data_IF_097297818958
#
_entry.id   IF_097297818958
#
_cell.length_a   1.000
_cell.length_b   1.000
_cell.length_c   1.000
_cell.angle_alpha   90.00
_cell.angle_beta   90.00
_cell.angle_gamma   90.00
#
_symmetry.space_group_name_H-M   'P 1'
#
loop_
_entity.id
_entity.type
_entity.pdbx_description
1 polymer ?
#
# COMPACT_ATOMS: atom_id res chain seq x y z
N UNK A 1 28.21 37.14 -40.64
CA UNK A 1 28.12 36.09 -39.59
C UNK A 1 27.90 34.83 -40.04
N UNK A 2 28.97 34.20 -39.75
CA UNK A 2 29.13 32.24 -39.76
C UNK A 2 27.62 31.94 -39.72
N UNK A 3 27.05 30.93 -40.34
CA UNK A 3 25.79 30.65 -40.05
C UNK A 3 26.02 29.97 -38.42
N UNK A 4 26.97 29.21 -37.92
CA UNK A 4 26.92 28.91 -37.22
C UNK A 4 26.92 29.86 -35.60
N UNK A 5 27.51 31.07 -35.90
CA UNK A 5 27.36 32.32 -35.04
C UNK A 5 25.50 32.50 -34.58
N UNK A 6 25.02 32.38 -35.49
CA UNK A 6 23.12 32.32 -35.84
C UNK A 6 22.64 31.38 -34.72
N UNK A 7 23.17 30.05 -35.15
CA UNK A 7 22.55 28.58 -34.66
C UNK A 7 22.92 28.54 -33.33
N UNK A 8 23.80 29.15 -32.59
CA UNK A 8 24.61 28.66 -31.25
C UNK A 8 23.05 29.48 -30.76
N UNK A 9 23.19 30.67 -30.41
CA UNK A 9 21.60 31.45 -29.75
C UNK A 9 20.47 31.27 -30.09
N UNK A 10 20.09 30.05 -30.89
CA UNK A 10 18.84 29.70 -31.08
C UNK A 10 18.98 28.21 -30.69
N UNK A 11 20.01 27.68 -30.45
CA UNK A 11 19.75 26.28 -29.66
C UNK A 11 19.64 26.73 -28.52
N UNK A 12 20.41 28.01 -27.86
CA UNK A 12 20.65 28.22 -26.66
C UNK A 12 19.08 28.45 -25.77
N UNK A 13 18.49 29.42 -26.83
CA UNK A 13 16.98 29.99 -26.20
C UNK A 13 15.97 28.26 -26.70
N UNK A 14 16.67 27.56 -27.35
CA UNK A 14 15.58 26.59 -27.81
C UNK A 14 15.49 25.92 -26.30
N UNK A 15 17.08 25.65 -25.84
CA UNK A 15 17.02 24.98 -24.67
C UNK A 15 16.30 25.69 -22.98
N UNK A 16 16.09 26.62 -23.22
CA UNK A 16 15.73 27.80 -21.89
C UNK A 16 14.68 27.73 -22.09
N UNK A 17 14.13 27.52 -23.48
CA UNK A 17 12.30 27.19 -23.28
C UNK A 17 12.15 25.85 -22.49
N UNK A 18 12.81 25.34 -23.44
CA UNK A 18 12.53 23.60 -23.30
C UNK A 18 12.65 23.27 -21.00
N UNK A 19 13.70 23.87 -20.70
CA UNK A 19 13.55 24.09 -19.42
C UNK A 19 12.21 24.89 -19.07
N UNK A 20 12.14 26.18 -19.31
CA UNK A 20 11.02 26.81 -18.74
C UNK A 20 9.55 26.64 -18.25
N UNK A 21 9.17 25.33 -20.00
CA UNK A 21 8.04 24.87 -19.82
C UNK A 21 7.83 23.29 -19.41
N UNK A 22 9.37 23.07 -18.81
CA UNK A 22 9.22 22.16 -17.84
C UNK A 22 8.73 22.39 -16.09
N UNK A 23 9.22 23.71 -15.81
CA UNK A 23 9.08 24.50 -14.70
C UNK A 23 8.04 24.65 -14.24
N UNK A 24 7.25 25.44 -15.52
CA UNK A 24 5.95 25.68 -15.47
C UNK A 24 5.04 24.90 -15.48
N UNK A 25 5.79 23.69 -16.26
CA UNK A 25 4.31 22.26 -15.84
C UNK A 25 4.11 22.30 -14.27
N UNK A 26 5.06 22.06 -13.96
CA UNK A 26 5.77 21.73 -12.02
C UNK A 26 4.76 22.63 -11.28
N UNK A 27 5.01 24.07 -11.58
CA UNK A 27 4.49 25.06 -10.46
C UNK A 27 3.15 25.03 -10.53
N UNK A 28 2.57 24.71 -12.14
CA UNK A 28 1.26 24.60 -12.14
C UNK A 28 0.81 23.30 -11.38
N UNK A 29 0.98 22.38 -11.32
CA UNK A 29 0.54 21.48 -10.84
C UNK A 29 0.40 21.65 -9.34
N UNK A 30 1.70 22.27 -8.67
CA UNK A 30 1.69 22.78 -7.27
C UNK A 30 0.70 23.75 -6.57
N UNK A 31 0.61 24.41 -7.87
CA UNK A 31 -0.40 25.39 -7.31
C UNK A 31 -1.86 25.29 -7.75
N UNK A 32 -2.15 24.05 -8.43
CA UNK A 32 -3.75 24.68 -9.06
C UNK A 32 -3.92 22.76 -9.42
N UNK A 33 -3.06 21.86 -8.93
CA UNK A 33 -3.30 20.45 -8.72
C UNK A 33 -4.53 19.56 -8.33
N UNK A 34 -5.19 18.99 -8.29
CA UNK A 34 -5.84 18.29 -7.42
C UNK A 34 -5.44 17.63 -6.02
N UNK A 35 -5.28 17.77 -5.36
CA UNK A 35 -4.41 17.15 -3.99
C UNK A 35 -5.36 16.18 -3.34
N UNK A 36 -4.53 15.14 -3.23
CA UNK A 36 -5.30 13.89 -2.30
C UNK A 36 -3.81 13.12 -1.68
N UNK A 37 -4.09 12.66 -0.74
CA UNK A 37 -3.12 11.70 0.13
C UNK A 37 -2.92 9.87 -0.30
N UNK A 38 -1.80 9.46 -0.79
CA UNK A 38 -1.64 8.07 -1.45
C UNK A 38 -0.85 7.72 -0.15
N UNK A 39 -1.79 6.43 0.58
CA UNK A 39 -1.06 5.75 1.33
C UNK A 39 0.05 4.79 0.86
N UNK A 40 0.91 4.87 1.94
CA UNK A 40 2.01 3.86 1.70
C UNK A 40 1.27 2.17 1.93
N UNK A 41 2.29 1.34 1.82
CA UNK A 41 2.47 0.26 3.02
C UNK A 41 3.28 0.44 4.06
N UNK A 42 2.53 -0.43 5.17
CA UNK A 42 3.42 -0.41 6.13
C UNK A 42 4.23 -1.17 5.84
N UNK A 43 6.06 -0.95 6.19
CA UNK A 43 7.26 -1.23 5.17
C UNK A 43 8.24 -1.83 5.95
N UNK A 44 9.31 -2.71 5.71
CA UNK A 44 10.46 -2.95 6.22
C UNK A 44 11.56 -1.96 5.25
N UNK A 45 12.58 -1.73 5.97
CA UNK A 45 13.35 -0.06 5.77
C UNK A 45 14.41 -1.08 4.59
N UNK A 46 14.89 -0.63 3.54
CA UNK A 46 16.26 -1.33 3.10
C UNK A 46 16.82 0.46 2.93
N UNK A 47 18.29 0.36 2.79
CA UNK A 47 18.84 1.18 2.67
C UNK A 47 19.61 2.46 3.45
N UNK A 48 20.88 2.23 4.00
CA UNK A 48 20.98 3.35 4.96
C UNK A 48 22.38 4.02 4.26
N UNK A 49 22.64 3.96 3.20
CA UNK A 49 24.16 4.66 2.46
C UNK A 49 23.70 5.33 1.10
N UNK A 50 22.74 5.73 0.76
CA UNK A 50 22.91 6.51 -0.27
C UNK A 50 22.11 8.09 -0.61
N UNK A 51 22.13 8.68 0.90
CA UNK A 51 21.30 9.76 1.53
C UNK A 51 20.27 10.12 2.27
N UNK A 52 19.81 10.90 2.70
CA UNK A 52 18.61 11.03 3.42
C UNK A 52 17.20 11.19 2.36
N UNK A 53 17.12 10.07 1.81
CA UNK A 53 15.78 9.97 0.63
C UNK A 53 14.67 8.42 1.64
N UNK A 54 13.51 8.84 1.50
CA UNK A 54 12.56 7.55 2.29
C UNK A 54 12.26 6.66 0.72
N UNK A 55 12.24 5.23 0.48
CA UNK A 55 11.44 4.67 -0.70
C UNK A 55 10.04 4.53 -0.08
N UNK A 56 9.22 4.80 -0.74
CA UNK A 56 7.87 5.02 -0.71
C UNK A 56 7.25 3.71 -1.79
N UNK A 57 6.71 2.94 -0.97
CA UNK A 57 5.87 1.93 -1.65
C UNK A 57 4.16 1.85 -1.15
N UNK A 58 3.15 2.29 -2.37
CA UNK A 58 2.14 2.43 -2.06
C UNK A 58 1.21 1.72 -2.03
N UNK A 59 0.24 1.60 -1.49
CA UNK A 59 -0.82 0.52 -1.62
C UNK A 59 -1.58 0.55 -2.47
N UNK A 60 -2.20 1.46 -3.48
CA UNK A 60 -2.81 2.09 -4.45
C UNK A 60 -2.46 0.71 -5.44
N UNK A 61 -0.59 1.23 -5.35
CA UNK A 61 0.23 0.22 -6.54
C UNK A 61 -0.04 -1.63 -6.63
N UNK A 62 -0.27 -2.08 -5.47
CA UNK A 62 -0.04 -2.93 -5.25
C UNK A 62 -1.52 -3.80 -5.81
N UNK A 63 -2.48 -2.82 -5.64
CA UNK A 63 -4.06 -3.08 -5.86
C UNK A 63 -4.40 -2.97 -7.20
N UNK A 64 -3.49 -2.35 -8.28
CA UNK A 64 -3.32 -2.12 -9.54
C UNK A 64 -2.50 -3.35 -10.02
N UNK A 65 -1.58 -3.85 -9.53
CA UNK A 65 -1.04 -4.60 -9.95
C UNK A 65 -1.45 -5.93 -10.37
N UNK A 66 -2.69 -6.04 -9.05
CA UNK A 66 -3.98 -7.13 -8.96
C UNK A 66 -5.25 -7.09 -10.23
N UNK A 67 -5.52 -6.05 -10.01
CA UNK A 67 -6.69 -5.79 -10.96
C UNK A 67 -5.88 -6.19 -12.68
N UNK A 68 -4.49 -5.28 -12.67
CA UNK A 68 -3.84 -5.56 -13.93
C UNK A 68 -3.77 -7.36 -14.70
N UNK A 69 -3.34 -7.85 -13.61
CA UNK A 69 -3.22 -9.76 -13.32
C UNK A 69 -4.55 -9.97 -13.56
N UNK A 70 -5.99 -9.20 -12.86
CA UNK A 70 -7.22 -10.51 -13.26
C UNK A 70 -7.50 -10.15 -14.95
N UNK A 71 -7.29 -8.88 -15.01
CA UNK A 71 -8.18 -8.32 -16.42
C UNK A 71 -7.11 -8.51 -17.17
N UNK A 72 -5.70 -8.89 -17.34
CA UNK A 72 -4.54 -9.28 -17.97
C UNK A 72 -4.48 -7.78 -18.96
N UNK A 73 -4.07 -7.00 -18.34
CA UNK A 73 -3.89 -5.67 -18.60
C UNK A 73 -2.48 -5.61 -19.51
N UNK A 74 -2.51 -5.40 -20.02
CA UNK A 74 -1.02 -4.97 -20.68
C UNK A 74 -0.68 -3.70 -21.26
N UNK A 75 0.03 -2.27 -20.56
CA UNK A 75 0.21 -1.46 -21.35
C UNK A 75 1.22 -0.66 -20.48
N UNK A 76 2.18 0.06 -21.11
CA UNK A 76 3.04 0.99 -20.50
C UNK A 76 2.56 1.86 -19.95
N UNK A 77 1.62 2.61 -20.03
CA UNK A 77 1.04 3.76 -19.62
C UNK A 77 0.03 3.60 -18.68
N UNK A 78 -0.38 3.34 -17.95
CA UNK A 78 -1.87 3.15 -16.87
C UNK A 78 -2.26 4.48 -16.10
N UNK A 79 -2.99 4.31 -16.62
CA UNK A 79 -4.19 5.24 -15.52
C UNK A 79 -5.10 4.39 -14.02
N UNK A 80 -4.66 4.38 -13.13
CA UNK A 80 -5.76 4.43 -11.88
C UNK A 80 -5.91 5.66 -11.47
N UNK A 81 -7.68 5.23 -11.44
CA UNK A 81 -8.79 5.77 -11.43
C UNK A 81 -9.16 5.85 -9.82
N UNK A 82 -9.35 6.88 -9.23
CA UNK A 82 -9.19 6.99 -7.59
C UNK A 82 -10.56 7.27 -7.07
N UNK A 83 -10.87 7.06 -5.95
CA UNK A 83 -11.70 8.22 -5.26
C UNK A 83 -11.32 8.34 -3.57
N UNK A 84 -11.73 9.67 -3.18
CA UNK A 84 -11.10 10.00 -1.69
C UNK A 84 -12.10 9.87 -1.12
N UNK A 85 -11.29 9.27 0.31
CA UNK A 85 -12.16 9.68 1.41
C UNK A 85 -12.78 10.47 2.09
N UNK A 86 -13.20 10.58 3.35
CA UNK A 86 -13.37 11.54 4.39
C UNK A 86 -12.38 12.14 5.03
N UNK A 87 -10.74 11.46 4.51
CA UNK A 87 -9.90 12.23 5.02
C UNK A 87 -9.03 12.65 3.63
N UNK A 88 -9.20 12.66 2.64
CA UNK A 88 -8.55 12.80 1.58
C UNK A 88 -7.63 11.86 0.89
N UNK A 89 -8.03 10.69 1.55
CA UNK A 89 -6.84 9.80 1.49
C UNK A 89 -7.72 9.29 -0.24
N UNK A 90 -6.40 8.78 -1.02
CA UNK A 90 -7.14 7.98 -2.36
C UNK A 90 -7.76 6.73 -2.16
N UNK A 91 -8.46 6.37 -2.74
CA UNK A 91 -8.51 4.53 -2.71
C UNK A 91 -8.47 4.22 -4.45
N UNK A 92 -7.82 3.44 -4.62
CA UNK A 92 -8.55 2.70 -6.29
C UNK A 92 -9.50 2.40 -6.72
N UNK A 93 -10.23 2.44 -7.85
CA UNK A 93 -11.54 2.08 -8.12
C UNK A 93 -10.98 1.12 -9.18
N UNK A 94 -10.47 1.58 -10.34
CA UNK A 94 -9.90 0.89 -11.52
C UNK A 94 -8.80 1.42 -11.97
N UNK A 95 -8.15 0.52 -13.13
CA UNK A 95 -7.13 0.74 -13.79
C UNK A 95 -7.25 0.46 -15.31
N UNK A 96 -7.22 1.45 -16.02
CA UNK A 96 -7.49 2.24 -17.72
C UNK A 96 -5.66 2.00 -17.96
N UNK A 97 -5.76 1.51 -19.26
CA UNK A 97 -4.72 1.65 -20.57
C UNK A 97 -4.71 3.09 -21.12
N UNK A 98 -5.70 3.83 -21.06
CA UNK A 98 -6.09 5.29 -21.49
C UNK A 98 -6.72 6.15 -20.40
N UNK A 99 -6.41 7.32 -21.38
CA UNK A 99 -6.58 8.52 -20.04
C UNK A 99 -7.82 8.80 -19.92
N UNK A 100 -8.59 8.59 -18.78
CA UNK A 100 -9.80 9.47 -18.43
C UNK A 100 -10.17 10.48 -18.81
N UNK A 101 -11.41 10.63 -19.26
CA UNK A 101 -11.86 12.31 -19.82
C UNK A 101 -11.95 13.05 -18.40
N UNK A 102 -12.47 12.59 -17.23
CA UNK A 102 -13.27 13.08 -16.03
C UNK A 102 -12.39 12.27 -14.89
N UNK A 103 -12.51 12.92 -13.87
CA UNK A 103 -12.53 11.76 -12.58
C UNK A 103 -11.02 12.20 -12.08
N UNK A 104 -10.95 11.96 -11.09
CA UNK A 104 -9.47 11.87 -10.21
C UNK A 104 -8.73 10.68 -10.69
N UNK A 105 -7.40 10.91 -11.15
CA UNK A 105 -6.75 9.75 -11.29
C UNK A 105 -5.07 10.55 -11.31
N UNK A 106 -4.47 9.15 -11.46
CA UNK A 106 -3.39 9.09 -11.17
C UNK A 106 -1.93 8.08 -12.40
N UNK A 107 -1.23 9.11 -13.02
CA UNK A 107 -0.86 8.27 -14.29
C UNK A 107 0.34 7.46 -13.65
N UNK A 108 0.64 6.32 -14.02
CA UNK A 108 1.50 5.13 -14.00
C UNK A 108 2.05 4.57 -15.21
N UNK A 109 3.35 4.03 -14.63
CA UNK A 109 4.07 3.61 -15.92
C UNK A 109 4.46 1.67 -15.58
N UNK A 110 4.00 1.09 -16.09
CA UNK A 110 4.23 -0.47 -16.37
C UNK A 110 5.57 -0.63 -16.82
N UNK A 111 6.56 -1.42 -16.68
CA UNK A 111 7.80 -1.90 -17.41
C UNK A 111 7.49 -3.26 -17.35
N UNK A 112 8.25 -4.13 -18.17
CA UNK A 112 8.89 -5.76 -18.02
C UNK A 112 8.68 -6.20 -16.54
N UNK A 113 7.91 -7.71 -16.36
CA UNK A 113 7.28 -8.48 -15.30
C UNK A 113 9.03 -8.07 -14.72
N UNK A 114 8.24 -8.44 -13.26
CA UNK A 114 9.82 -9.27 -12.38
C UNK A 114 9.41 -10.30 -12.00
N UNK A 115 10.30 -11.07 -11.38
CA UNK A 115 11.05 -12.56 -11.47
C UNK A 115 9.28 -13.44 -10.62
N UNK A 116 8.30 -12.33 -10.22
CA UNK A 116 7.10 -12.74 -9.59
C UNK A 116 6.21 -13.14 -10.91
N UNK A 117 6.54 -12.71 -11.94
CA UNK A 117 5.06 -12.52 -13.19
C UNK A 117 4.28 -11.08 -12.56
N UNK A 118 4.87 -10.31 -11.80
CA UNK A 118 3.89 -8.85 -12.06
C UNK A 118 4.90 -7.82 -12.45
N UNK A 119 3.72 -6.81 -12.93
CA UNK A 119 4.74 -5.64 -14.24
C UNK A 119 4.75 -4.88 -12.77
N UNK A 120 6.38 -4.28 -13.55
CA UNK A 120 6.79 -3.33 -12.24
C UNK A 120 5.90 -1.69 -12.75
N UNK A 121 4.82 -1.38 -11.76
CA UNK A 121 4.01 -0.45 -11.82
C UNK A 121 4.65 0.93 -10.86
N UNK A 122 5.49 1.80 -11.67
CA UNK A 122 5.85 2.71 -10.74
C UNK A 122 5.06 4.09 -10.99
N UNK A 123 4.26 5.38 -9.92
CA UNK A 123 3.87 6.53 -10.50
C UNK A 123 5.06 7.84 -10.71
N UNK A 124 6.61 7.27 -10.47
CA UNK A 124 7.38 7.94 -10.33
C UNK A 124 7.85 8.94 -9.30
N UNK A 125 6.63 8.63 -7.92
CA UNK A 125 6.94 9.35 -6.72
C UNK A 125 7.25 8.67 -5.78
N UNK A 126 8.00 7.13 -6.12
CA UNK A 126 8.35 6.19 -5.34
C UNK A 126 10.10 6.96 -4.19
N UNK A 127 10.35 8.17 -4.36
CA UNK A 127 11.60 8.81 -3.67
C UNK A 127 10.66 9.86 -2.91
N UNK A 128 11.04 10.00 -1.73
CA UNK A 128 10.88 11.14 -1.21
C UNK A 128 11.93 11.94 -0.57
N UNK A 129 13.04 12.51 -0.94
CA UNK A 129 13.63 13.45 -0.73
C UNK A 129 13.78 13.95 0.92
N UNK A 130 14.33 14.34 1.68
CA UNK A 130 13.76 14.61 2.94
C UNK A 130 15.64 15.61 3.29
N UNK A 131 15.19 16.47 4.64
CA UNK A 131 16.54 17.41 5.11
C UNK A 131 17.42 16.00 6.04
N UNK A 132 18.43 16.83 5.86
CA UNK A 132 19.68 15.80 6.85
C UNK A 132 19.30 14.94 7.67
N UNK A 133 19.37 13.83 7.85
CA UNK A 133 18.71 13.29 9.24
C UNK A 133 17.36 13.20 9.44
N UNK A 134 16.39 13.50 8.53
CA UNK A 134 14.99 13.72 8.82
C UNK A 134 14.24 12.45 8.37
N UNK A 135 15.33 11.37 7.22
CA UNK A 135 15.29 10.36 6.61
C UNK A 135 14.97 9.04 8.17
N UNK A 136 15.68 9.38 9.10
CA UNK A 136 16.01 8.14 10.17
C UNK A 136 14.75 8.42 10.94
N UNK A 137 14.28 9.76 11.60
CA UNK A 137 12.88 10.03 12.44
C UNK A 137 11.94 9.42 11.53
N UNK A 138 11.96 9.87 10.13
CA UNK A 138 10.63 9.58 9.36
C UNK A 138 10.93 7.49 9.32
N UNK A 139 11.64 6.96 9.19
CA UNK A 139 12.06 5.32 9.29
C UNK A 139 11.39 5.12 10.37
N UNK A 140 12.35 5.82 11.69
CA UNK A 140 11.62 5.21 13.09
C UNK A 140 10.45 5.47 13.48
N UNK A 141 9.33 5.91 13.25
CA UNK A 141 8.30 6.28 13.30
C UNK A 141 7.37 5.33 12.26
N UNK A 142 7.89 5.29 11.02
CA UNK A 142 7.47 3.91 9.96
C UNK A 142 7.59 2.36 11.01
N UNK A 143 8.59 2.25 11.81
CA UNK A 143 8.68 1.31 12.38
C UNK A 143 9.49 0.07 12.01
N UNK A 144 10.28 -0.66 12.65
CA UNK A 144 10.88 -2.18 12.51
C UNK A 144 9.22 -3.06 12.31
N UNK A 145 10.00 -4.19 11.46
CA UNK A 145 8.78 -5.25 10.89
C UNK A 145 8.16 -5.53 12.44
N UNK A 146 8.65 -6.03 13.41
CA UNK A 146 7.43 -6.83 14.44
C UNK A 146 7.07 -5.72 15.14
N UNK A 147 7.15 -4.52 15.27
CA UNK A 147 6.96 -3.16 15.58
C UNK A 147 5.58 -2.20 15.15
N UNK A 148 5.58 -1.22 16.71
CA UNK A 148 4.17 -0.49 15.61
C UNK A 148 4.70 -0.13 14.27
N UNK A 149 4.07 -0.23 13.70
CA UNK A 149 4.21 0.51 11.95
C UNK A 149 3.09 1.70 12.35
N UNK A 150 3.36 3.08 11.27
CA UNK A 150 3.00 3.55 11.43
C UNK A 150 2.56 4.55 10.05
N UNK A 151 1.65 4.15 8.97
CA UNK A 151 1.45 4.40 7.55
C UNK A 151 2.15 5.91 6.90
N UNK A 152 2.73 6.02 6.17
CA UNK A 152 2.59 7.49 5.74
C UNK A 152 2.23 7.63 4.43
N UNK A 153 0.92 8.71 4.90
CA UNK A 153 0.06 9.43 3.69
C UNK A 153 0.64 10.38 3.28
N UNK A 154 0.97 9.89 1.95
CA UNK A 154 1.97 11.40 1.01
C UNK A 154 0.94 12.18 0.59
N UNK A 155 0.96 13.26 0.38
CA UNK A 155 0.23 14.66 -0.11
C UNK A 155 0.94 14.98 -1.26
N UNK A 156 -0.17 14.46 -2.53
CA UNK A 156 0.22 14.37 -3.58
C UNK A 156 -0.69 15.30 -4.72
N UNK A 157 0.02 16.38 -5.03
CA UNK A 157 -0.65 17.45 -6.15
C UNK A 157 -1.15 16.25 -7.61
N UNK A 158 -2.20 16.00 -8.13
CA UNK A 158 -2.46 15.51 -9.62
C UNK A 158 -2.65 16.61 -10.59
N UNK A 159 -1.43 17.25 -11.26
CA UNK A 159 -2.08 17.36 -12.58
C UNK A 159 -3.32 17.07 -13.85
N UNK A 160 -4.06 17.75 -14.77
CA UNK A 160 -4.71 16.96 -15.55
C UNK A 160 -4.62 16.19 -16.38
N UNK A 161 -3.32 16.08 -16.64
CA UNK A 161 -2.51 14.95 -17.19
C UNK A 161 -2.61 13.39 -16.37
N UNK A 162 -2.85 13.75 -14.96
CA UNK A 162 -2.62 12.15 -14.08
C UNK A 162 -1.01 12.80 -13.45
N UNK A 163 -0.17 13.09 -13.55
CA UNK A 163 1.22 13.63 -13.33
C UNK A 163 1.15 14.00 -11.50
N UNK A 164 1.62 13.08 -10.96
CA UNK A 164 1.86 13.41 -9.39
C UNK A 164 3.04 14.36 -9.28
N UNK A 165 3.02 14.92 -8.18
CA UNK A 165 3.78 15.82 -7.69
C UNK A 165 3.40 16.04 -6.05
N UNK A 166 4.59 14.99 -5.52
CA UNK A 166 4.69 15.33 -4.27
C UNK A 166 4.88 16.72 -3.32
N UNK A 167 4.27 17.10 -2.37
CA UNK A 167 4.10 18.34 -1.90
C UNK A 167 4.15 18.59 -0.09
N UNK A 168 4.21 16.92 0.35
CA UNK A 168 4.29 17.22 1.53
C UNK A 168 3.55 15.36 1.84
N UNK A 169 3.64 15.41 3.55
CA UNK A 169 3.38 14.10 4.41
C UNK A 169 2.57 14.06 4.95
N UNK A 170 1.77 13.13 6.04
CA UNK A 170 1.57 12.98 7.03
C UNK A 170 1.50 11.45 7.85
N UNK A 171 1.25 11.20 9.13
CA UNK A 171 1.17 9.78 9.36
C UNK A 171 -0.32 9.42 9.57
N UNK A 172 -0.47 8.19 9.22
CA UNK A 172 -1.39 7.57 9.12
C UNK A 172 -1.97 7.20 10.78
N UNK A 173 -3.12 8.26 11.19
CA UNK A 173 -3.71 8.23 12.55
C UNK A 173 -4.28 6.91 13.33
N UNK A 174 -3.63 5.69 12.11
CA UNK A 174 -4.22 4.32 13.26
C UNK A 174 -2.40 3.88 12.57
N UNK A 175 -1.97 3.08 13.83
CA UNK A 175 -0.91 2.46 13.70
C UNK A 175 -1.08 0.71 13.59
N UNK A 176 -0.57 -0.18 12.88
CA UNK A 176 -0.22 -1.52 13.30
C UNK A 176 0.72 -2.69 13.81
N UNK A 177 0.69 -3.34 14.07
CA UNK A 177 1.34 -4.37 14.60
C UNK A 177 1.07 -5.49 14.10
N UNK A 178 2.30 -6.07 13.30
CA UNK A 178 2.01 -7.68 13.25
C UNK A 178 3.02 -8.62 13.67
N UNK A 179 3.21 -9.55 14.42
CA UNK A 179 3.79 -10.49 14.74
C UNK A 179 2.98 -11.83 15.09
N UNK A 180 4.75 -12.58 15.15
CA UNK A 180 3.96 -14.26 15.48
C UNK A 180 4.22 -14.35 16.96
N UNK A 181 3.26 -14.98 17.59
CA UNK A 181 3.24 -15.46 18.83
C UNK A 181 4.23 -16.04 19.31
N UNK A 182 4.83 -16.31 20.80
CA UNK A 182 6.09 -16.98 20.68
C UNK A 182 5.44 -18.39 21.21
N UNK A 183 6.22 -19.24 20.35
CA UNK A 183 5.89 -20.46 20.95
C UNK A 183 6.63 -20.80 21.69
N UNK A 184 5.68 -21.91 22.75
CA UNK A 184 6.15 -22.43 24.17
C UNK A 184 7.39 -23.55 23.63
N UNK A 185 7.28 -24.32 22.38
CA UNK A 185 8.09 -25.35 21.97
C UNK A 185 8.68 -25.32 20.57
N UNK A 186 9.19 -24.08 20.60
CA UNK A 186 9.86 -22.90 20.11
C UNK A 186 11.37 -23.65 20.10
N UNK A 187 11.98 -23.93 21.38
CA UNK A 187 13.27 -24.94 21.51
C UNK A 187 13.11 -26.41 21.18
N UNK A 188 12.19 -27.49 21.02
CA UNK A 188 11.43 -28.74 21.01
C UNK A 188 11.94 -28.70 19.47
N UNK A 189 10.80 -27.96 18.96
CA UNK A 189 11.17 -27.70 17.11
C UNK A 189 10.88 -26.78 16.33
N UNK A 190 12.72 -26.23 16.21
CA UNK A 190 13.22 -24.79 15.91
C UNK A 190 12.49 -24.74 14.13
N UNK A 191 12.42 -25.55 13.66
CA UNK A 191 12.02 -25.68 11.78
C UNK A 191 10.52 -25.99 12.13
N UNK A 192 9.79 -25.93 12.77
CA UNK A 192 8.04 -25.91 12.74
C UNK A 192 7.66 -24.03 12.80
N UNK A 193 6.72 -24.10 11.26
CA UNK A 193 6.58 -22.85 11.28
C UNK A 193 5.63 -22.42 12.05
N UNK A 194 5.81 -20.82 12.70
CA UNK A 194 4.74 -20.04 13.25
C UNK A 194 3.27 -20.45 12.93
N UNK A 195 2.57 -20.47 14.31
CA UNK A 195 1.20 -20.65 14.20
C UNK A 195 -0.02 -19.66 14.39
N UNK A 196 0.46 -18.99 15.72
CA UNK A 196 -0.28 -17.79 15.81
C UNK A 196 0.17 -16.31 15.43
N UNK A 197 -0.70 -15.91 14.50
CA UNK A 197 -0.48 -14.61 14.42
C UNK A 197 -1.19 -13.52 14.63
N UNK A 198 0.15 -13.07 15.74
CA UNK A 198 -1.01 -11.40 16.23
C UNK A 198 -1.00 -10.59 15.37
N UNK A 199 -2.13 -9.80 14.74
CA UNK A 199 -2.21 -8.59 14.41
C UNK A 199 -2.75 -7.28 15.08
N UNK A 200 -2.16 -6.37 15.48
CA UNK A 200 -2.45 -5.33 16.63
C UNK A 200 -3.10 -4.51 15.58
N UNK A 201 -4.31 -3.53 16.06
CA UNK A 201 -4.72 -2.05 15.25
C UNK A 201 -4.90 -1.23 16.84
N UNK A 202 -4.33 -0.21 16.51
CA UNK A 202 -3.83 0.93 17.34
C UNK A 202 -5.03 2.59 17.12
N UNK A 203 -5.96 3.15 17.76
CA UNK A 203 -6.36 4.08 17.36
C UNK A 203 -5.72 5.52 17.80
N UNK A 204 -4.46 6.12 16.97
CA UNK A 204 -4.07 6.99 17.40
C UNK A 204 -4.79 8.21 16.72
N UNK A 205 -5.89 8.11 16.47
CA UNK A 205 -6.67 9.71 16.14
C UNK A 205 -7.16 10.34 18.04
N UNK A 206 -8.07 11.17 17.34
CA UNK A 206 -8.22 12.23 18.78
C UNK A 206 -9.95 11.94 18.73
N UNK A 207 -10.43 11.41 18.09
CA UNK A 207 -11.74 10.51 17.84
C UNK A 207 -11.96 9.15 17.84
N UNK A 208 -12.72 8.58 18.31
CA UNK A 208 -13.30 7.18 18.43
C UNK A 208 -13.73 6.42 17.32
N UNK A 209 -12.60 5.08 16.77
CA UNK A 209 -12.07 4.76 15.81
C UNK A 209 -13.87 3.24 15.78
N UNK A 210 -14.29 2.96 14.84
CA UNK A 210 -15.43 1.46 15.21
C UNK A 210 -15.36 0.98 14.46
N UNK A 211 -14.54 -0.30 15.15
CA UNK A 211 -14.52 -1.52 14.25
C UNK A 211 -15.71 -2.17 14.69
N UNK A 212 -15.51 -4.05 13.61
CA UNK A 212 -16.66 -4.56 13.09
C UNK A 212 -16.06 -6.02 12.64
N UNK A 213 -16.16 -6.67 14.05
CA UNK A 213 -15.56 -8.14 13.91
C UNK A 213 -16.27 -9.30 15.24
N UNK A 214 -15.64 -10.41 14.58
CA UNK A 214 -16.48 -11.61 15.15
C UNK A 214 -15.67 -12.43 15.98
N UNK A 215 -16.38 -13.59 16.68
CA UNK A 215 -15.27 -14.19 16.96
C UNK A 215 -14.38 -15.39 15.87
N UNK A 216 -15.12 -15.40 14.61
CA UNK A 216 -14.22 -16.00 13.70
C UNK A 216 -13.15 -15.02 12.43
N UNK A 217 -13.47 -13.87 13.30
CA UNK A 217 -12.26 -12.37 12.91
C UNK A 217 -13.01 -12.59 11.18
N UNK A 218 -14.12 -12.89 10.72
CA UNK A 218 -14.74 -12.46 10.18
C UNK A 218 -14.67 -10.69 9.08
N UNK A 219 -14.16 -9.71 10.05
CA UNK A 219 -14.27 -8.65 9.96
C UNK A 219 -12.53 -8.31 9.22
N UNK A 220 -12.06 -9.16 9.02
CA UNK A 220 -10.39 -9.52 8.46
C UNK A 220 -10.43 -10.51 6.95
N UNK A 221 -9.48 -10.13 6.06
CA UNK A 221 -9.34 -10.47 4.99
C UNK A 221 -7.82 -11.35 4.70
N UNK A 222 -7.60 -12.25 4.14
CA UNK A 222 -6.00 -12.70 3.93
C UNK A 222 -6.02 -12.27 2.14
N UNK A 223 -4.81 -11.57 2.00
CA UNK A 223 -4.15 -10.99 1.17
C UNK A 223 -2.98 -11.39 0.36
N UNK A 224 -2.84 -11.74 -1.00
CA UNK A 224 -1.59 -11.88 -1.12
C UNK A 224 -0.65 -10.30 -0.76
N UNK A 225 0.34 -10.38 -0.54
CA UNK A 225 1.36 -9.27 -0.15
C UNK A 225 1.66 -8.24 -1.50
N UNK A 226 1.99 -8.78 -2.62
CA UNK A 226 2.71 -7.97 -3.85
C UNK A 226 0.84 -7.52 -4.70
N UNK A 227 0.04 -8.30 -4.68
CA UNK A 227 -0.73 -7.64 -5.40
C UNK A 227 -2.34 -7.17 -4.68
N UNK A 228 -2.87 -7.45 -3.08
CA UNK A 228 -3.61 -7.41 -2.59
C UNK A 228 -4.94 -8.34 -2.94
N UNK A 229 -4.70 -9.05 -3.54
CA UNK A 229 -5.85 -9.92 -4.08
C UNK A 229 -6.28 -10.93 -3.21
N UNK A 230 -7.62 -11.26 -2.50
CA UNK A 230 -8.41 -11.82 -1.87
C UNK A 230 -7.53 -13.32 -1.87
N UNK A 231 -7.36 -13.90 -0.84
CA UNK A 231 -7.07 -15.67 -0.82
C UNK A 231 -8.59 -15.77 -0.40
N UNK A 232 -8.72 -17.06 -1.03
CA UNK A 232 -10.29 -17.48 -1.45
C UNK A 232 -9.60 -18.45 0.06
N UNK A 233 -10.28 -18.43 1.21
CA UNK A 233 -10.23 -18.94 2.25
C UNK A 233 -11.44 -20.05 2.37
N UNK A 234 -10.98 -21.08 3.38
CA UNK A 234 -12.03 -22.04 3.64
C UNK A 234 -13.02 -21.81 4.68
N UNK A 235 -13.64 -20.29 4.94
CA UNK A 235 -14.46 -19.68 5.79
C UNK A 235 -15.48 -19.52 4.90
N UNK A 236 -16.82 -19.63 6.01
CA UNK A 236 -17.89 -18.47 5.46
C UNK A 236 -18.28 -17.62 5.98
N UNK A 237 -17.92 -16.00 5.55
CA UNK A 237 -18.18 -15.15 6.44
C UNK A 237 -19.38 -14.23 5.81
N UNK A 238 -19.99 -14.77 5.03
CA UNK A 238 -21.41 -14.66 4.68
C UNK A 238 -22.79 -14.45 5.37
N UNK A 239 -22.98 -14.71 6.30
CA UNK A 239 -23.64 -14.84 7.57
C UNK A 239 -23.17 -14.54 8.47
N UNK A 240 -21.61 -14.01 8.85
CA UNK A 240 -21.71 -13.25 10.05
C UNK A 240 -21.74 -12.68 10.11
N UNK A 241 -22.26 -12.08 11.62
CA UNK A 241 -22.77 -10.95 12.92
C UNK A 241 -21.99 -10.47 13.03
N UNK A 242 -21.24 -9.30 13.04
CA UNK A 242 -19.96 -8.82 13.17
C UNK A 242 -20.48 -8.07 14.68
N UNK A 243 -19.60 -7.91 15.17
CA UNK A 243 -20.10 -7.17 16.78
C UNK A 243 -19.28 -5.66 16.96
N UNK A 244 -20.35 -4.36 16.86
CA UNK A 244 -19.59 -3.65 16.63
C UNK A 244 -18.22 -3.38 17.84
N UNK A 245 -17.50 -2.83 17.75
CA UNK A 245 -16.19 -2.95 18.82
C UNK A 245 -15.56 -0.97 18.74
N UNK A 246 -15.54 -0.48 19.45
CA UNK A 246 -15.31 0.83 19.72
C UNK A 246 -14.15 1.05 20.54
N UNK A 247 -13.19 2.01 19.67
CA UNK A 247 -11.68 1.99 19.84
C UNK A 247 -11.77 3.91 20.49
N UNK A 248 -11.53 4.11 21.50
CA UNK A 248 -11.36 5.23 22.32
C UNK A 248 -9.73 6.07 21.69
N UNK A 249 -9.30 6.47 21.63
CA UNK A 249 -8.21 7.67 21.70
C UNK A 249 -7.32 7.01 22.14
N UNK A 250 -6.10 6.25 21.89
CA UNK A 250 -4.83 5.18 22.50
C UNK A 250 -5.58 3.39 22.98
N UNK A 251 -6.86 3.21 22.34
CA UNK A 251 -7.13 1.98 22.62
C UNK A 251 -7.02 0.80 21.65
N UNK A 252 -6.45 -0.32 21.79
CA UNK A 252 -5.86 -1.61 20.66
C UNK A 252 -6.82 -2.36 20.95
N UNK A 253 -7.18 -2.81 19.70
CA UNK A 253 -7.30 -4.29 19.03
C UNK A 253 -6.73 -5.08 18.70
N UNK A 254 -6.56 -6.57 19.61
CA UNK A 254 -6.00 -7.22 18.67
C UNK A 254 -6.86 -8.26 18.57
N UNK A 255 -5.96 -9.44 16.78
CA UNK A 255 -6.78 -10.29 16.54
C UNK A 255 -5.19 -11.56 16.53
N UNK A 256 -5.60 -12.30 17.11
CA UNK A 256 -5.40 -14.00 17.19
C UNK A 256 -5.54 -14.82 16.16
N UNK A 257 -5.07 -15.15 14.97
CA UNK A 257 -5.41 -15.96 13.73
C UNK A 257 -4.29 -17.14 13.88
N UNK A 258 -4.94 -18.52 14.34
CA UNK A 258 -4.27 -19.82 14.22
C UNK A 258 -4.55 -20.00 12.79
N UNK A 259 -3.12 -19.86 12.23
CA UNK A 259 -2.83 -20.51 10.85
C UNK A 259 -2.93 -21.68 10.26
N UNK A 260 -2.87 -22.83 11.31
CA UNK A 260 -2.99 -24.14 11.17
C UNK A 260 -4.46 -24.46 11.18
N UNK A 261 -5.61 -23.65 11.70
CA UNK A 261 -7.37 -24.02 11.52
C UNK A 261 -7.61 -23.79 10.03
N UNK A 262 -8.64 -24.91 10.03
CA UNK A 262 -9.35 -25.13 8.65
C UNK A 262 -9.80 -23.44 8.08
N UNK A 263 -10.19 -22.88 8.78
CA UNK A 263 -11.10 -21.61 8.55
C UNK A 263 -9.65 -20.44 7.83
N UNK A 264 -8.50 -20.81 8.14
CA UNK A 264 -7.77 -19.64 7.36
C UNK A 264 -6.79 -20.62 6.21
N UNK A 265 -6.46 -21.91 6.38
CA UNK A 265 -6.28 -22.79 5.31
C UNK A 265 -6.85 -22.13 3.63
N UNK A 266 -6.15 -21.90 2.66
CA UNK A 266 -7.11 -21.63 1.28
C UNK A 266 -8.12 -22.87 0.97
N UNK A 267 -8.79 -22.54 -0.40
CA UNK A 267 -9.71 -23.31 -0.74
C UNK A 267 -8.99 -24.24 -1.79
N UNK A 268 -8.72 -25.36 -1.77
CA UNK A 268 -8.19 -25.82 -2.99
C UNK A 268 -9.85 -26.63 -3.57
N UNK A 269 -9.17 -27.55 -4.90
CA UNK A 269 -10.17 -27.90 -5.88
C UNK A 269 -10.28 -29.47 -5.32
N UNK A 270 -9.80 -30.20 -4.17
CA UNK A 270 -10.13 -31.45 -3.35
C UNK A 270 -10.42 -30.95 -2.26
N UNK A 271 -9.08 -30.59 -1.64
CA UNK A 271 -9.04 -30.85 -0.19
C UNK A 271 -8.18 -29.08 -0.12
N UNK A 272 -8.23 -28.82 1.39
CA UNK A 272 -7.92 -27.46 1.41
C UNK A 272 -6.19 -27.33 1.73
N UNK A 273 -5.47 -25.81 1.17
CA UNK A 273 -4.49 -25.59 0.97
C UNK A 273 -3.64 -25.01 1.87
N UNK A 274 -2.75 -25.20 2.06
CA UNK A 274 -2.20 -24.87 3.32
C UNK A 274 -1.57 -23.35 2.63
N UNK A 275 -0.68 -22.12 3.23
CA UNK A 275 -0.65 -20.86 2.43
C UNK A 275 0.64 -20.85 2.46
N UNK A 276 1.25 -22.13 2.39
CA UNK A 276 2.61 -22.48 1.95
C UNK A 276 2.84 -23.08 0.43
N UNK A 277 1.73 -23.90 0.15
CA UNK A 277 1.20 -24.24 -0.99
C UNK A 277 0.35 -23.39 -2.18
N UNK A 278 -0.65 -22.69 -1.63
CA UNK A 278 -0.91 -21.38 -2.30
C UNK A 278 0.18 -20.08 -2.82
N UNK A 279 1.08 -19.94 -1.97
CA UNK A 279 2.10 -18.65 -2.81
C UNK A 279 3.52 -19.70 -3.23
N UNK A 280 3.61 -20.16 -3.88
CA UNK A 280 4.64 -20.82 -4.50
C UNK A 280 5.88 -19.67 -5.09
N UNK A 281 5.35 -18.55 -5.03
CA UNK A 281 6.69 -17.20 -5.78
C UNK A 281 6.89 -16.87 -3.83
N UNK A 282 6.32 -17.32 -2.96
CA UNK A 282 6.83 -17.11 -1.40
C UNK A 282 7.24 -15.31 -1.70
N UNK A 283 6.13 -14.93 -1.77
CA UNK A 283 5.58 -13.35 -1.84
C UNK A 283 5.12 -12.92 -0.34
N UNK A 284 4.57 -13.78 0.28
CA UNK A 284 3.80 -13.81 1.81
C UNK A 284 2.63 -13.44 1.69
N UNK A 285 2.29 -12.99 3.07
CA UNK A 285 0.57 -12.53 2.84
C UNK A 285 0.42 -11.55 3.62
N UNK A 286 -0.71 -11.12 3.49
CA UNK A 286 -0.82 -9.48 4.43
C UNK A 286 -2.45 -9.75 5.27
N UNK A 287 -3.15 -9.25 6.37
CA UNK A 287 -4.69 -8.99 6.59
C UNK A 287 -4.80 -7.77 6.32
N UNK A 288 -5.93 -7.64 5.99
CA UNK A 288 -6.86 -6.77 5.62
C UNK A 288 -8.26 -6.49 6.61
N UNK A 289 -8.26 -5.44 7.17
CA UNK A 289 -9.32 -5.19 7.87
C UNK A 289 -10.26 -4.67 6.96
N UNK A 290 -11.13 -5.56 6.59
CA UNK A 290 -12.46 -5.00 5.78
C UNK A 290 -13.74 -5.00 6.23
N UNK A 291 -14.30 -4.86 7.56
CA UNK A 291 -15.06 -4.31 8.76
C UNK A 291 -15.63 -3.15 8.05
N UNK A 292 -16.91 -3.01 7.86
CA UNK A 292 -17.41 -1.66 7.26
C UNK A 292 -17.46 -0.47 8.67
N UNK A 293 -16.39 0.40 7.98
CA UNK A 293 -16.53 1.95 8.79
C UNK A 293 -17.16 2.62 8.48
N UNK A 294 -18.35 2.85 9.48
CA UNK A 294 -19.39 3.26 9.29
C UNK A 294 -20.46 4.13 8.20
N UNK A 295 -20.13 3.28 7.56
CA UNK A 295 -21.49 3.26 6.55
C UNK A 295 -21.19 2.53 5.03
N UNK A 296 -22.05 1.94 4.53
CA UNK A 296 -22.64 1.53 3.20
C UNK A 296 -21.62 1.90 2.02
N UNK A 297 -21.00 2.50 2.14
CA UNK A 297 -20.16 3.07 0.78
C UNK A 297 -18.95 2.94 0.80
N UNK A 298 -18.23 2.07 -0.03
CA UNK A 298 -16.64 2.47 -0.93
C UNK A 298 -15.20 3.65 -0.30
N UNK A 299 -15.56 3.55 1.10
CA UNK A 299 -15.05 4.79 1.77
C UNK A 299 -14.58 4.50 2.67
N UNK A 300 -14.93 3.16 3.37
CA UNK A 300 -13.95 2.41 4.50
C UNK A 300 -12.89 2.27 4.01
N UNK A 301 -11.58 2.93 5.14
CA UNK A 301 -10.21 2.82 5.24
C UNK A 301 -9.80 1.29 5.78
N UNK A 302 -9.17 0.84 4.48
CA UNK A 302 -8.45 -0.17 4.78
C UNK A 302 -7.65 -0.27 5.35
N UNK A 303 -7.08 -1.26 6.67
CA UNK A 303 -6.25 -1.09 7.36
C UNK A 303 -5.45 -2.23 6.92
N UNK A 304 -3.97 -2.03 7.14
CA UNK A 304 -3.25 -3.17 6.32
C UNK A 304 -2.44 -3.84 7.56
N UNK A 305 -1.72 -4.73 7.58
CA UNK A 305 -0.94 -5.51 8.27
C UNK A 305 0.61 -5.28 7.66
N UNK A 306 1.77 -5.35 8.50
CA UNK A 306 3.29 -6.23 7.61
C UNK A 306 2.66 -6.99 6.96
N UNK A 307 3.84 -7.02 5.98
CA UNK A 307 4.22 -8.90 5.04
C UNK A 307 4.17 -9.44 5.97
N UNK A 308 3.86 -10.89 6.30
CA UNK A 308 4.50 -11.75 6.71
C UNK A 308 4.11 -13.20 6.34
N UNK A 309 5.32 -14.02 6.21
CA UNK A 309 5.44 -15.64 5.39
C UNK A 309 5.42 -16.48 6.25
N UNK A 310 4.32 -17.67 5.96
CA UNK A 310 3.83 -18.88 6.50
C UNK A 310 4.86 -19.67 7.08
N UNK A 311 6.59 -19.46 6.95
CA UNK A 311 7.36 -20.15 7.29
C UNK A 311 7.96 -19.33 8.60
N UNK A 312 7.66 -18.37 8.91
CA UNK A 312 7.66 -17.47 9.69
C UNK A 312 8.34 -16.16 9.58
N UNK A 313 8.54 -14.88 9.96
CA UNK A 313 9.29 -13.70 9.40
C UNK A 313 8.23 -12.52 9.28
N UNK A 314 8.07 -11.55 9.84
CA UNK A 314 7.48 -10.15 9.06
C UNK A 314 8.07 -9.49 8.82
N UNK A 315 7.91 -8.55 7.58
CA UNK A 315 8.51 -7.44 7.07
C UNK A 315 8.11 -6.36 7.76
#
# INVERSE_FOLDING_TARGET
MNKAQIWLPVVLVAQLLILATIVSKHENIMANGEVVYLRTMPVDPRDIFRGDYVVLDYELVHRAKGLMQENNLRADNVYLNLRTNQRDVANLVSVDSTAPTLGLFVRGFASAFDHSYLPKLQLGIEKYFVEQGAGKELEAIRGEAQSWQTPLEMRVALGSDGTPVITGHRFSPIRTRTRFAEQEDALAQPDAPPQHLEFSIENSRLAPLTLFDDQAHCGFALVHAETLRPVALNRNCSKAVLKRIELFPGDRYQVEIDLSQLQWQAKGQSDPLSLAEVDRAWNGFRLVYQGQVDTPTADAEQILSARFFRRGGVD
#
